data_IF_530558029554
#
_entry.id   IF_530558029554
#
_cell.length_a   1.000
_cell.length_b   1.000
_cell.length_c   1.000
_cell.angle_alpha   90.00
_cell.angle_beta   90.00
_cell.angle_gamma   90.00
#
_symmetry.space_group_name_H-M   'P 1'
#
loop_
_entity.id
_entity.type
_entity.pdbx_description
1 polymer ?
#
# COMPACT_ATOMS: atom_id res chain seq x y z
N UNK A 1 37.88 5.93 20.32
CA UNK A 1 36.33 5.38 20.33
C UNK A 1 35.28 5.84 19.24
N UNK A 2 35.56 4.61 18.31
CA UNK A 2 35.13 5.58 17.16
C UNK A 2 33.69 4.80 17.16
N UNK A 3 32.52 6.06 16.85
CA UNK A 3 31.20 5.66 16.93
C UNK A 3 30.05 4.98 15.84
N UNK A 4 30.65 3.84 15.19
CA UNK A 4 30.14 2.96 14.69
C UNK A 4 28.74 3.09 14.39
N UNK A 5 28.37 4.34 13.28
CA UNK A 5 26.87 4.30 12.70
C UNK A 5 26.35 3.32 12.73
N UNK A 6 25.86 1.84 12.77
CA UNK A 6 25.02 0.76 12.45
C UNK A 6 24.31 1.00 11.42
N UNK A 7 23.93 1.87 10.38
CA UNK A 7 22.98 2.24 9.41
C UNK A 7 23.27 1.76 8.27
N UNK A 8 23.29 0.04 8.42
CA UNK A 8 22.54 -0.77 7.57
C UNK A 8 21.56 0.01 6.75
N UNK A 9 21.65 0.31 5.14
CA UNK A 9 21.12 0.79 4.40
C UNK A 9 19.89 -0.21 4.14
N UNK A 10 18.72 0.05 4.67
CA UNK A 10 17.38 -0.72 4.53
C UNK A 10 17.40 -0.92 3.20
N UNK A 11 17.22 -2.21 3.27
CA UNK A 11 17.10 -2.92 1.42
C UNK A 11 15.59 -2.48 1.27
N UNK A 12 15.53 -1.67 -0.34
CA UNK A 12 14.79 -1.15 -0.99
C UNK A 12 13.90 -2.33 -1.97
N UNK A 13 12.69 -2.26 -1.80
CA UNK A 13 12.30 -3.30 -3.03
C UNK A 13 12.65 -2.88 -4.13
N UNK A 14 13.64 -3.38 -5.19
CA UNK A 14 13.68 -3.14 -6.59
C UNK A 14 12.89 -2.75 -7.70
N UNK A 15 11.59 -3.42 -7.11
CA UNK A 15 10.30 -3.89 -8.71
C UNK A 15 9.43 -3.73 -7.84
N UNK A 16 8.18 -2.80 -8.44
CA UNK A 16 6.70 -3.56 -7.69
C UNK A 16 6.15 -4.68 -8.93
N UNK A 17 5.69 -5.89 -8.49
CA UNK A 17 4.95 -6.75 -9.42
C UNK A 17 3.82 -6.58 -8.78
N UNK A 18 2.96 -5.94 -10.17
CA UNK A 18 1.46 -6.47 -9.88
C UNK A 18 0.47 -7.22 -10.71
N UNK A 19 -0.09 -8.01 -10.14
CA UNK A 19 -1.09 -9.08 -11.05
C UNK A 19 -2.03 -8.92 -10.46
N UNK A 20 -3.04 -8.76 -12.23
CA UNK A 20 -4.40 -8.30 -12.46
C UNK A 20 -4.79 -9.81 -11.50
N UNK A 21 -6.42 -9.29 -10.70
CA UNK A 21 -7.05 -10.69 -10.21
C UNK A 21 -7.97 -11.05 -11.38
N UNK A 22 -9.16 -11.46 -10.82
CA UNK A 22 -10.22 -11.81 -11.45
C UNK A 22 -10.87 -10.99 -12.29
N UNK A 23 -11.13 -9.37 -11.69
CA UNK A 23 -11.61 -8.49 -12.38
C UNK A 23 -10.60 -7.20 -12.58
N UNK A 24 -9.57 -7.89 -13.76
CA UNK A 24 -8.53 -6.75 -13.37
C UNK A 24 -8.86 -5.33 -13.07
N UNK A 25 -10.34 -5.12 -13.87
CA UNK A 25 -10.35 -3.49 -13.46
C UNK A 25 -10.70 -3.08 -11.64
N UNK A 26 -10.78 -3.98 -10.75
CA UNK A 26 -11.43 -3.95 -9.60
C UNK A 26 -10.31 -4.71 -8.78
N UNK A 27 -10.01 -5.27 -8.85
CA UNK A 27 -8.95 -6.06 -8.29
C UNK A 27 -7.67 -6.57 -8.63
N UNK A 28 -6.76 -6.09 -8.31
CA UNK A 28 -5.25 -6.39 -8.22
C UNK A 28 -4.53 -7.11 -6.97
N UNK A 29 -3.27 -7.27 -6.92
CA UNK A 29 -2.44 -8.42 -6.34
C UNK A 29 -0.94 -7.39 -6.21
N UNK A 30 -0.49 -6.64 -5.14
CA UNK A 30 0.88 -6.17 -5.33
C UNK A 30 1.96 -6.67 -4.35
N UNK A 31 3.27 -7.02 -5.33
CA UNK A 31 3.99 -7.82 -4.39
C UNK A 31 5.11 -6.75 -4.53
N UNK A 32 5.99 -6.48 -3.20
CA UNK A 32 6.52 -6.22 -3.00
C UNK A 32 8.17 -6.40 -2.34
N UNK A 33 8.82 -7.20 -3.24
CA UNK A 33 10.29 -8.15 -2.43
C UNK A 33 11.50 -7.02 -3.09
N UNK A 34 12.30 -8.03 -2.41
CA UNK A 34 12.73 -7.98 -1.07
C UNK A 34 12.38 -6.76 0.09
N UNK A 35 11.60 -7.17 1.39
CA UNK A 35 11.72 -6.33 2.25
C UNK A 35 12.74 -7.24 3.69
N UNK A 36 13.06 -5.85 4.08
CA UNK A 36 13.54 -6.32 5.75
C UNK A 36 13.01 -7.04 6.38
N UNK A 37 12.99 -7.81 7.50
CA UNK A 37 12.22 -8.25 8.52
C UNK A 37 11.71 -7.57 9.21
N UNK A 38 10.38 -7.94 9.37
CA UNK A 38 9.13 -6.97 10.20
C UNK A 38 8.70 -5.94 9.41
N UNK A 39 9.26 -5.72 8.06
CA UNK A 39 9.50 -3.99 7.19
C UNK A 39 7.81 -4.69 6.53
N UNK A 40 7.54 -5.45 6.36
CA UNK A 40 6.76 -6.23 5.59
C UNK A 40 5.07 -5.71 6.31
N UNK A 41 5.46 -5.78 7.21
CA UNK A 41 4.35 -5.84 8.40
C UNK A 41 4.22 -4.70 8.64
N UNK A 42 4.72 -3.76 8.68
CA UNK A 42 5.00 -1.97 9.22
C UNK A 42 4.18 -0.99 8.16
N UNK A 43 5.05 -1.54 6.43
CA UNK A 43 4.69 -1.36 5.46
C UNK A 43 3.50 -1.61 5.14
N UNK A 44 2.98 -2.72 4.93
CA UNK A 44 1.64 -3.02 4.34
C UNK A 44 0.72 -2.66 5.90
N UNK A 45 0.95 -2.73 6.95
CA UNK A 45 -0.63 -2.08 7.66
C UNK A 45 -0.71 -0.76 7.44
N UNK A 46 0.50 -0.14 7.68
CA UNK A 46 0.21 1.32 6.80
C UNK A 46 -0.80 1.61 5.60
N UNK A 47 -0.13 0.94 4.66
CA UNK A 47 -0.53 0.99 3.34
C UNK A 47 -2.01 0.75 3.16
N UNK A 48 -2.73 -0.57 4.28
CA UNK A 48 -3.68 -0.80 4.60
C UNK A 48 -4.86 0.04 5.28
N UNK A 49 -4.31 0.98 5.96
CA UNK A 49 -5.13 2.12 6.97
C UNK A 49 -5.21 2.98 5.57
N UNK A 50 -4.24 3.62 5.09
CA UNK A 50 -4.53 4.60 3.84
C UNK A 50 -5.39 4.23 2.73
N UNK A 51 -5.32 2.75 2.26
CA UNK A 51 -6.45 2.52 1.23
C UNK A 51 -7.71 2.36 1.99
N UNK A 52 -7.88 2.17 2.75
CA UNK A 52 -9.22 2.20 3.35
C UNK A 52 -10.21 3.32 3.93
N UNK A 53 -9.37 4.68 4.65
CA UNK A 53 -9.40 5.79 4.96
C UNK A 53 -9.11 7.41 3.97
N UNK A 54 -8.59 6.82 3.69
CA UNK A 54 -7.57 8.51 3.12
C UNK A 54 -7.35 8.15 1.32
N UNK A 55 -8.09 7.14 0.74
CA UNK A 55 -8.67 7.56 -0.73
C UNK A 55 -9.38 8.30 -1.54
N UNK A 56 -9.11 9.54 -1.80
CA UNK A 56 -10.44 9.96 -2.17
C UNK A 56 -11.61 9.39 -3.47
N UNK A 57 -12.51 9.34 -3.60
CA UNK A 57 -13.56 8.82 -3.99
C UNK A 57 -14.39 9.95 -4.32
N UNK A 58 -15.68 9.54 -5.50
CA UNK A 58 -16.80 10.21 -5.63
C UNK A 58 -18.23 9.63 -5.08
N UNK A 59 -19.47 9.64 -3.95
CA UNK A 59 -19.90 8.97 -3.61
C UNK A 59 -21.68 9.84 -3.95
N UNK A 60 -22.77 9.61 -4.39
CA UNK A 60 -24.01 10.16 -4.32
C UNK A 60 -24.25 10.49 -2.99
N UNK A 61 -24.24 11.88 -2.56
CA UNK A 61 -24.39 12.00 -1.34
C UNK A 61 -26.44 12.26 -0.87
N UNK A 62 -26.85 12.62 -2.05
CA UNK A 62 -28.53 13.03 -2.26
C UNK A 62 -28.96 12.57 -3.18
N UNK A 63 -30.77 12.59 -3.21
CA UNK A 63 -31.47 12.41 -4.71
C UNK A 63 -32.31 12.83 -4.46
N UNK A 64 -32.96 13.80 -5.07
CA UNK A 64 -34.25 14.46 -4.98
C UNK A 64 -34.85 13.99 -6.32
N UNK A 65 -35.94 13.18 -5.96
CA UNK A 65 -37.35 12.73 -6.70
C UNK A 65 -38.47 13.72 -6.64
N UNK A 66 -38.87 14.38 -8.13
CA UNK A 66 -39.48 14.94 -8.00
C UNK A 66 -41.37 14.37 -8.21
N UNK A 67 -42.14 14.17 -7.77
CA UNK A 67 -43.59 13.85 -8.22
C UNK A 67 -44.86 14.66 -7.47
#
# INVERSE_FOLDING_TARGET
MVLQRNWQELIKPQKLNVQPGRRPDREATIIAEPLERGFGITVGNALRRVLLSSLQGAAITAVHIDG
#
